data_IF_379163035379
#
_entry.id   IF_379163035379
#
_cell.length_a   1.000
_cell.length_b   1.000
_cell.length_c   1.000
_cell.angle_alpha   90.00
_cell.angle_beta   90.00
_cell.angle_gamma   90.00
#
_symmetry.space_group_name_H-M   'P 1'
#
loop_
_entity.id
_entity.type
_entity.pdbx_description
1 polymer ?
#
# COMPACT_ATOMS: atom_id res chain seq x y z
N UNK A 1 21.17 -43.34 -2.25
CA UNK A 1 21.36 -42.28 -3.83
C UNK A 1 19.93 -42.97 -4.72
N UNK A 2 19.37 -42.01 -4.94
CA UNK A 2 18.13 -41.82 -5.99
C UNK A 2 18.03 -41.48 -7.35
N UNK A 3 18.20 -41.80 -8.20
CA UNK A 3 17.95 -40.94 -9.01
C UNK A 3 16.88 -41.11 -9.74
N UNK A 4 16.34 -39.10 -10.54
CA UNK A 4 15.51 -38.61 -10.68
C UNK A 4 15.29 -38.68 -12.44
N UNK A 5 14.93 -39.43 -12.80
CA UNK A 5 14.62 -39.65 -14.50
C UNK A 5 13.78 -38.53 -15.10
N UNK A 6 13.90 -37.31 -15.36
CA UNK A 6 13.16 -36.36 -16.49
C UNK A 6 13.18 -36.65 -17.21
N UNK A 7 11.71 -36.91 -17.96
CA UNK A 7 12.01 -37.51 -19.26
C UNK A 7 10.87 -36.31 -19.55
N UNK A 8 11.78 -35.48 -20.86
CA UNK A 8 11.20 -34.17 -21.33
C UNK A 8 10.82 -34.88 -22.66
N UNK A 9 9.45 -34.49 -23.03
CA UNK A 9 8.58 -35.02 -24.15
C UNK A 9 8.42 -33.83 -24.98
N UNK A 10 9.13 -34.14 -26.27
CA UNK A 10 8.98 -33.34 -27.71
C UNK A 10 7.99 -33.54 -28.69
N UNK A 11 7.09 -32.77 -28.18
CA UNK A 11 5.98 -33.06 -28.68
C UNK A 11 6.06 -31.97 -30.58
N UNK A 12 6.16 -32.87 -31.81
CA UNK A 12 6.67 -32.19 -32.48
C UNK A 12 4.95 -31.74 -33.32
N UNK A 13 5.18 -30.46 -33.47
CA UNK A 13 3.99 -29.23 -34.05
C UNK A 13 3.94 -29.79 -35.53
N UNK A 14 3.16 -29.94 -36.57
CA UNK A 14 3.02 -30.35 -37.61
C UNK A 14 2.20 -29.18 -38.22
N UNK A 15 3.38 -27.55 -38.88
CA UNK A 15 2.69 -26.80 -39.14
C UNK A 15 2.10 -26.57 -40.65
N UNK A 16 0.63 -26.76 -40.76
CA UNK A 16 0.35 -26.55 -41.43
C UNK A 16 -0.26 -25.15 -41.84
N UNK A 17 0.20 -25.05 -43.09
CA UNK A 17 0.38 -23.58 -44.00
C UNK A 17 -1.15 -22.96 -44.52
N UNK A 18 -1.93 -22.20 -43.78
CA UNK A 18 -3.11 -21.39 -43.67
C UNK A 18 -2.60 -20.49 -43.50
N UNK A 19 -3.06 -19.04 -44.19
CA UNK A 19 -3.39 -17.66 -44.85
C UNK A 19 -3.35 -16.79 -43.28
N UNK A 20 -1.91 -16.47 -43.13
CA UNK A 20 -2.22 -15.03 -41.75
C UNK A 20 -2.86 -14.78 -41.24
N UNK A 21 -3.44 -14.79 -40.01
CA UNK A 21 -3.85 -13.79 -39.09
C UNK A 21 -2.79 -13.95 -38.19
N UNK A 22 -1.21 -13.40 -37.77
CA UNK A 22 -0.62 -12.61 -36.58
C UNK A 22 -0.98 -13.26 -35.52
N UNK A 23 -1.77 -13.79 -34.35
CA UNK A 23 -2.42 -13.65 -33.14
C UNK A 23 -1.69 -13.29 -31.91
N UNK A 24 -1.42 -11.72 -32.19
CA UNK A 24 -0.79 -11.17 -31.13
C UNK A 24 -0.84 -11.77 -29.82
N UNK A 25 0.09 -12.84 -29.55
CA UNK A 25 -0.35 -13.46 -27.96
C UNK A 25 0.15 -12.34 -27.07
N UNK A 26 -0.98 -11.98 -26.27
CA UNK A 26 -0.58 -11.00 -25.55
C UNK A 26 -0.24 -11.82 -24.29
N UNK A 27 1.01 -12.00 -23.65
CA UNK A 27 1.24 -12.34 -22.74
C UNK A 27 0.74 -12.03 -21.42
N UNK A 28 -0.49 -11.93 -21.23
CA UNK A 28 -0.99 -11.25 -19.95
C UNK A 28 -0.15 -12.29 -18.45
N UNK A 29 0.77 -11.22 -18.03
CA UNK A 29 1.41 -11.49 -16.97
C UNK A 29 0.00 -11.91 -15.89
N UNK A 30 0.29 -12.86 -15.18
CA UNK A 30 -0.38 -12.75 -14.02
C UNK A 30 -0.42 -11.93 -13.08
N UNK A 31 -1.40 -11.17 -12.61
CA UNK A 31 -1.14 -9.67 -11.70
C UNK A 31 -0.93 -11.15 -10.53
N UNK A 32 0.01 -10.23 -9.39
CA UNK A 32 0.72 -11.15 -8.35
C UNK A 32 -0.42 -11.29 -7.53
N UNK A 33 -0.34 -11.64 -5.98
CA UNK A 33 -1.01 -11.82 -4.83
C UNK A 33 -2.15 -10.63 -4.63
N UNK A 34 -2.82 -11.15 -4.44
CA UNK A 34 -4.45 -9.82 -4.18
C UNK A 34 -4.27 -9.40 -2.89
N UNK A 35 -4.11 -8.13 -2.96
CA UNK A 35 -4.23 -7.15 -1.50
C UNK A 35 -5.77 -7.63 -0.69
N UNK A 36 -5.55 -8.47 0.49
CA UNK A 36 -6.66 -8.31 1.29
C UNK A 36 -7.04 -7.75 2.10
N UNK A 37 -5.95 -6.92 2.99
CA UNK A 37 -6.45 -5.98 4.48
C UNK A 37 -5.19 -5.06 4.25
N UNK A 38 -5.44 -3.84 4.48
CA UNK A 38 -4.62 -2.49 5.19
C UNK A 38 -4.97 -2.13 6.58
N UNK A 39 -3.77 -2.13 7.13
CA UNK A 39 -3.78 -1.08 8.34
C UNK A 39 -2.81 -0.18 8.56
N UNK A 40 -3.30 1.33 9.12
CA UNK A 40 -2.26 2.13 9.17
C UNK A 40 -2.17 2.27 11.06
N UNK A 41 -1.10 2.88 10.93
CA UNK A 41 -0.29 3.14 12.31
C UNK A 41 0.28 3.90 12.52
N UNK A 42 -0.26 5.32 13.50
CA UNK A 42 0.69 6.30 13.78
C UNK A 42 1.35 6.27 14.94
N UNK A 43 3.19 6.73 15.01
CA UNK A 43 3.66 6.76 16.51
C UNK A 43 4.07 7.79 16.54
N UNK A 44 2.93 8.68 17.65
CA UNK A 44 3.39 10.01 17.98
C UNK A 44 4.14 10.33 18.56
N UNK A 45 5.25 11.34 18.46
CA UNK A 45 6.48 11.70 18.99
C UNK A 45 6.15 13.09 20.28
N UNK A 46 6.52 14.06 19.78
CA UNK A 46 6.39 15.28 20.78
C UNK A 46 5.35 16.21 20.35
N UNK A 47 4.48 15.99 19.67
CA UNK A 47 3.44 16.43 19.71
C UNK A 47 1.82 15.78 18.95
N UNK A 48 1.20 15.49 19.94
CA UNK A 48 0.19 14.54 19.30
C UNK A 48 -1.04 15.37 18.85
N UNK A 49 -2.05 14.48 18.38
CA UNK A 49 -3.26 15.14 17.52
C UNK A 49 -4.19 15.73 18.31
N UNK A 50 -4.88 16.69 18.17
CA UNK A 50 -5.88 16.78 19.17
C UNK A 50 -7.41 16.28 18.69
N UNK A 51 -8.21 16.23 19.74
CA UNK A 51 -9.51 15.33 19.54
C UNK A 51 -10.43 16.00 18.32
N UNK A 52 -10.84 17.46 18.07
CA UNK A 52 -11.34 17.99 17.21
C UNK A 52 -10.75 18.03 15.59
N UNK A 53 -9.21 17.60 15.24
CA UNK A 53 -8.79 17.53 14.33
C UNK A 53 -9.10 16.35 14.01
N UNK A 54 -9.43 16.23 12.67
CA UNK A 54 -9.46 15.26 11.71
C UNK A 54 -8.18 14.69 11.20
N UNK A 55 -8.08 13.03 11.03
CA UNK A 55 -6.71 12.85 9.85
C UNK A 55 -7.95 11.33 8.97
N UNK A 56 -7.35 12.25 7.48
CA UNK A 56 -7.37 11.42 6.21
C UNK A 56 -6.55 10.77 5.84
N UNK A 57 -6.02 9.21 5.53
CA UNK A 57 -4.92 8.39 4.78
C UNK A 57 -5.51 7.81 3.47
N UNK A 58 -4.98 8.09 2.30
CA UNK A 58 -4.87 7.32 1.28
C UNK A 58 -4.22 6.68 0.99
N UNK A 59 -4.30 5.17 0.51
CA UNK A 59 -3.32 4.78 -0.20
C UNK A 59 -3.25 5.16 -2.18
N UNK A 60 -2.48 5.65 -2.79
CA UNK A 60 -2.90 6.02 -4.50
C UNK A 60 -2.10 5.25 -5.02
N UNK A 61 -2.54 4.48 -6.44
CA UNK A 61 -1.99 4.08 -6.97
C UNK A 61 -1.59 5.29 -8.61
N UNK A 62 -0.45 5.52 -8.44
CA UNK A 62 0.56 6.32 -9.64
C UNK A 62 -0.29 7.60 -8.90
N UNK A 63 -0.25 7.79 -7.79
CA UNK A 63 -0.93 9.39 -7.28
C UNK A 63 -2.08 10.00 -7.26
N UNK A 64 -2.83 8.95 -8.37
CA UNK A 64 -4.24 9.82 -8.11
C UNK A 64 -5.28 8.71 -7.81
N UNK A 65 -5.00 7.51 -8.49
CA UNK A 65 -6.28 6.45 -8.45
C UNK A 65 -6.64 5.60 -6.98
N UNK A 66 -7.35 5.86 -6.34
CA UNK A 66 -7.76 5.19 -5.23
C UNK A 66 -7.18 4.04 -4.97
N UNK A 67 -6.56 2.86 -4.08
CA UNK A 67 -6.47 1.79 -3.69
C UNK A 67 -7.51 1.48 -2.03
N UNK A 68 -7.31 2.32 -1.17
CA UNK A 68 -7.99 2.27 -0.18
C UNK A 68 -8.06 3.85 0.72
N UNK A 69 -8.99 3.64 1.21
CA UNK A 69 -8.94 5.41 2.35
C UNK A 69 -9.28 5.05 3.45
N UNK A 70 -8.35 5.55 4.38
CA UNK A 70 -8.90 5.87 5.93
C UNK A 70 -9.91 7.49 6.04
N UNK A 71 -10.81 7.44 6.42
CA UNK A 71 -12.00 8.66 6.44
C UNK A 71 -11.74 9.18 7.92
N UNK A 72 -11.40 10.44 7.94
CA UNK A 72 -11.61 11.11 9.27
C UNK A 72 -11.35 10.69 10.69
N UNK A 73 -10.77 10.55 11.11
CA UNK A 73 -9.99 10.15 12.55
C UNK A 73 -10.44 11.17 13.29
N UNK A 74 -11.16 11.42 14.20
CA UNK A 74 -11.03 12.27 14.77
C UNK A 74 -10.66 12.65 16.18
N UNK A 75 -10.10 11.12 16.27
CA UNK A 75 -10.05 10.30 17.85
C UNK A 75 -8.15 11.56 18.07
N UNK A 76 -8.48 12.05 19.48
CA UNK A 76 -7.13 12.41 20.12
C UNK A 76 -6.14 11.32 20.11
N UNK A 77 -5.06 12.02 19.72
CA UNK A 77 -4.00 11.09 19.99
C UNK A 77 -2.69 11.70 20.86
N UNK A 78 -2.36 10.98 21.62
CA UNK A 78 -1.52 12.02 23.18
C UNK A 78 -0.27 11.48 22.56
N UNK A 79 0.49 12.94 23.09
CA UNK A 79 2.46 12.44 22.77
C UNK A 79 2.64 11.30 23.37
N UNK A 80 3.63 10.84 22.48
CA UNK A 80 4.56 9.67 21.92
C UNK A 80 3.69 8.04 22.51
N UNK A 81 2.02 8.38 22.32
CA UNK A 81 1.46 7.28 22.10
C UNK A 81 1.61 6.70 20.86
N UNK A 82 1.30 5.20 20.75
CA UNK A 82 1.40 4.35 20.01
C UNK A 82 0.15 4.12 19.73
N UNK A 83 -0.31 4.28 18.77
CA UNK A 83 -1.69 4.45 18.13
C UNK A 83 -1.89 3.04 17.66
N UNK A 84 -3.35 2.17 18.21
CA UNK A 84 -3.54 0.87 17.71
C UNK A 84 -3.70 1.06 16.22
N UNK A 85 -3.20 -0.39 15.23
CA UNK A 85 -3.38 -0.06 13.98
C UNK A 85 -5.01 0.13 13.32
N UNK A 86 -5.31 1.12 12.76
CA UNK A 86 -6.70 0.98 11.82
C UNK A 86 -6.53 0.94 10.55
N UNK A 87 -7.97 -0.19 10.69
CA UNK A 87 -7.93 -0.71 9.14
C UNK A 87 -8.32 0.51 8.44
N UNK A 88 -7.76 0.22 7.13
CA UNK A 88 -7.65 1.05 5.67
C UNK A 88 -8.74 0.44 4.48
N UNK A 89 -9.95 0.91 4.49
CA UNK A 89 -11.27 0.37 3.64
C UNK A 89 -10.17 -0.16 2.30
N UNK A 90 -10.29 -0.82 1.79
CA UNK A 90 -9.70 -1.21 0.11
C UNK A 90 -11.08 -0.97 -0.74
N UNK A 91 -10.92 0.11 -1.67
CA UNK A 91 -12.13 0.58 -2.15
C UNK A 91 -11.93 -0.69 -3.77
N UNK A 92 -11.65 -1.46 -3.72
CA UNK A 92 -11.52 -2.90 -4.74
C UNK A 92 -10.60 -3.70 -4.85
N UNK A 93 -10.30 -4.12 -5.87
CA UNK A 93 -9.64 -5.73 -5.91
C UNK A 93 -7.75 -4.89 -6.78
N UNK A 94 -7.27 -4.87 -5.59
CA UNK A 94 -5.71 -4.26 -6.41
C UNK A 94 -5.04 -5.58 -5.94
N UNK A 95 -3.57 -5.53 -6.91
CA UNK A 95 -2.43 -6.52 -6.31
C UNK A 95 -1.03 -5.97 -5.35
N UNK A 96 -0.15 -6.42 -5.87
CA UNK A 96 0.95 -6.41 -5.13
C UNK A 96 1.73 -5.86 -6.04
N UNK A 97 1.38 -6.07 -7.10
CA UNK A 97 1.82 -4.81 -8.02
C UNK A 97 1.63 -3.06 -8.70
N UNK A 98 0.40 -3.48 -7.93
CA UNK A 98 -0.25 -2.07 -8.10
C UNK A 98 0.34 -0.46 -7.11
N UNK A 99 1.14 -1.52 -5.96
CA UNK A 99 1.90 -0.80 -4.83
C UNK A 99 3.45 -0.28 -5.98
N UNK A 100 3.88 -0.56 -6.54
CA UNK A 100 5.10 -0.48 -7.44
C UNK A 100 5.34 1.26 -7.54
N UNK A 101 4.38 1.71 -7.68
CA UNK A 101 4.06 3.25 -7.87
C UNK A 101 2.93 3.92 -6.88
N UNK A 102 2.49 3.09 -5.68
CA UNK A 102 1.69 3.75 -4.55
C UNK A 102 2.37 4.99 -3.94
N UNK A 103 1.86 5.67 -3.55
CA UNK A 103 1.50 6.56 -2.64
C UNK A 103 0.93 6.64 -1.19
N UNK A 104 0.82 6.90 -0.43
CA UNK A 104 0.61 7.46 0.91
C UNK A 104 0.32 8.68 1.28
N UNK A 105 -0.89 9.24 1.14
CA UNK A 105 -1.20 10.46 1.21
C UNK A 105 -1.77 10.85 2.41
N UNK A 106 -1.53 11.31 3.49
CA UNK A 106 -2.16 11.70 5.05
C UNK A 106 -1.98 13.05 4.91
N UNK A 107 -3.73 13.51 5.49
CA UNK A 107 -4.06 15.22 5.57
C UNK A 107 -4.64 15.27 7.13
N UNK A 108 -4.00 16.63 7.45
CA UNK A 108 -4.36 16.60 8.66
C UNK A 108 -6.00 17.67 8.76
N UNK A 109 -6.72 17.91 9.26
CA UNK A 109 -8.10 18.45 9.08
C UNK A 109 -7.78 19.46 10.27
N UNK A 110 -6.59 20.34 10.97
CA UNK A 110 -6.64 20.60 12.01
C UNK A 110 -8.10 22.03 12.88
N UNK A 111 -8.89 21.34 13.97
CA UNK A 111 -9.60 22.59 14.40
C UNK A 111 -8.70 23.06 15.42
N UNK A 112 -8.69 24.46 15.00
CA UNK A 112 -8.04 25.60 15.90
C UNK A 112 -6.02 25.38 15.19
N UNK A 113 -5.32 25.17 16.29
CA UNK A 113 -4.15 25.44 16.10
C UNK A 113 -4.09 24.09 16.52
N UNK A 114 -3.60 22.98 15.92
CA UNK A 114 -2.90 21.43 16.01
C UNK A 114 -1.45 21.65 15.23
N UNK A 115 -0.37 21.13 15.99
CA UNK A 115 0.69 20.61 15.37
C UNK A 115 0.89 19.19 15.64
N UNK A 116 1.05 18.03 14.91
CA UNK A 116 1.09 16.81 14.91
C UNK A 116 2.27 16.16 13.90
N UNK A 117 3.16 15.31 15.03
CA UNK A 117 4.34 14.96 14.87
C UNK A 117 4.24 13.42 15.28
N UNK A 118 4.59 12.74 13.68
CA UNK A 118 4.00 11.00 13.99
C UNK A 118 5.34 10.49 12.84
N UNK A 119 5.68 8.97 13.47
CA UNK A 119 6.19 8.10 12.53
C UNK A 119 4.85 7.32 11.36
N UNK A 120 4.38 7.40 10.67
CA UNK A 120 3.37 6.40 9.90
C UNK A 120 4.24 4.61 9.53
N UNK A 121 3.30 3.83 9.82
CA UNK A 121 3.04 2.64 9.57
C UNK A 121 2.47 1.84 8.46
N UNK A 122 2.73 1.60 7.24
CA UNK A 122 1.17 0.99 6.85
C UNK A 122 1.89 -0.47 6.24
N UNK A 123 0.74 -1.14 7.44
CA UNK A 123 0.99 -2.81 6.89
C UNK A 123 -0.13 -3.38 5.64
N UNK A 124 0.66 -3.92 4.83
CA UNK A 124 -0.58 -4.24 4.02
C UNK A 124 -0.61 -5.97 3.76
N UNK A 125 -1.39 -7.05 3.78
CA UNK A 125 -1.87 -8.17 3.99
C UNK A 125 -2.23 -8.56 2.58
N UNK A 126 -1.72 -10.19 2.06
CA UNK A 126 -1.94 -10.29 0.46
C UNK A 126 -2.73 -11.67 0.66
N UNK A 127 -3.20 -12.23 -0.82
CA UNK A 127 -3.95 -13.45 -0.44
C UNK A 127 -3.28 -14.65 -0.98
N UNK A 128 -1.69 -14.46 -0.53
CA UNK A 128 -0.94 -15.64 -0.28
C UNK A 128 -0.54 -15.53 0.79
N UNK A 129 -0.99 -15.10 2.16
CA UNK A 129 -0.82 -15.25 3.58
C UNK A 129 0.37 -14.66 3.72
N UNK A 130 0.71 -13.39 3.18
CA UNK A 130 2.55 -13.05 2.92
C UNK A 130 1.60 -11.57 3.43
N UNK A 131 2.77 -10.51 4.56
CA UNK A 131 2.65 -9.33 4.86
C UNK A 131 3.71 -8.13 4.13
N UNK A 132 3.61 -6.98 3.89
CA UNK A 132 4.46 -5.92 4.18
C UNK A 132 4.23 -4.89 5.14
N UNK A 133 4.74 -4.64 5.90
CA UNK A 133 4.90 -3.38 6.62
C UNK A 133 6.36 -2.12 6.19
N UNK A 134 5.53 -0.89 5.64
CA UNK A 134 5.74 0.28 5.52
C UNK A 134 6.23 1.48 6.17
N UNK A 135 7.12 1.31 6.83
CA UNK A 135 7.55 2.42 7.40
C UNK A 135 8.39 3.61 6.89
N UNK A 136 7.82 5.13 7.26
CA UNK A 136 8.61 6.36 7.08
C UNK A 136 9.16 6.89 8.47
N UNK A 137 10.06 7.99 8.12
CA UNK A 137 10.64 8.48 8.95
C UNK A 137 9.63 9.95 9.70
N UNK A 138 9.89 10.44 10.76
CA UNK A 138 8.88 11.24 11.38
C UNK A 138 8.55 12.01 10.59
N UNK A 139 7.40 12.90 10.42
CA UNK A 139 6.93 13.64 9.88
C UNK A 139 5.94 14.76 10.58
N UNK A 140 6.13 16.13 10.08
CA UNK A 140 5.00 16.80 11.21
C UNK A 140 4.05 17.72 9.95
N UNK A 141 2.54 17.77 10.62
CA UNK A 141 1.77 18.50 9.73
C UNK A 141 1.31 19.74 10.76
N UNK A 142 0.59 20.79 10.35
CA UNK A 142 0.17 21.68 11.03
C UNK A 142 -0.69 22.74 10.35
N UNK A 143 -1.21 23.44 10.63
CA UNK A 143 -2.24 24.39 9.93
C UNK A 143 -1.34 25.02 8.34
N UNK A 144 -0.25 25.25 8.74
CA UNK A 144 0.57 26.10 7.00
C UNK A 144 0.76 24.49 6.01
N UNK A 145 1.30 23.50 6.53
CA UNK A 145 1.34 21.87 5.85
C UNK A 145 0.25 21.04 6.69
N UNK A 146 -0.52 21.21 5.40
CA UNK A 146 -1.58 19.97 6.19
C UNK A 146 -1.52 18.87 5.28
N UNK A 147 -1.05 18.35 4.48
CA UNK A 147 -0.62 17.20 4.04
C UNK A 147 0.71 16.44 3.42
N UNK A 148 0.64 15.85 3.54
CA UNK A 148 2.24 14.93 3.19
C UNK A 148 2.17 13.55 2.38
N UNK A 149 2.56 13.78 1.00
CA UNK A 149 2.54 12.69 -0.04
C UNK A 149 4.27 11.55 0.45
N UNK A 150 3.89 9.91 0.30
CA UNK A 150 4.79 9.50 0.65
C UNK A 150 5.32 8.31 0.01
N UNK A 151 6.72 7.88 -0.79
CA UNK A 151 6.41 6.86 -1.60
C UNK A 151 6.09 5.38 -1.15
N UNK A 152 5.71 4.76 -1.56
CA UNK A 152 6.07 3.27 -1.11
C UNK A 152 7.15 2.35 -1.17
N UNK A 153 7.34 2.84 -2.08
CA UNK A 153 9.09 2.40 -3.02
C UNK A 153 10.09 3.38 -2.03
N UNK A 154 10.06 4.37 -1.03
CA UNK A 154 11.22 4.55 -0.64
C UNK A 154 10.92 4.43 1.14
N UNK A 155 9.60 3.74 1.42
CA UNK A 155 9.33 3.11 2.92
C UNK A 155 10.57 2.23 3.36
N UNK A 156 11.13 2.12 4.36
CA UNK A 156 11.83 1.51 4.98
C UNK A 156 11.12 0.02 5.03
N UNK A 157 11.13 -1.27 4.76
CA UNK A 157 10.33 -2.48 4.38
C UNK A 157 10.89 -3.33 5.99
N UNK A 158 9.72 -3.17 6.71
CA UNK A 158 10.65 -4.25 8.01
C UNK A 158 9.89 -5.67 7.16
N UNK A 159 10.29 -6.53 7.56
CA UNK A 159 9.88 -8.45 7.27
C UNK A 159 9.07 -8.96 8.39
#
# INVERSE_FOLDING_TARGET
>A
MRTFTVSVFLTAAIVSAGCGATRKVTSTVAPGPAITNMTIQFLDRDHGKDAGSGVDAWVLRNGSNEIAHLHSVGTKFDDHAAIAPMGVPVSGTFYRTDLNNAQLRIRLTPDGRDDWSFEPRLTISFSDNTSRTYGWPQVMLDQDRREITLGVSSAVQNP
#
